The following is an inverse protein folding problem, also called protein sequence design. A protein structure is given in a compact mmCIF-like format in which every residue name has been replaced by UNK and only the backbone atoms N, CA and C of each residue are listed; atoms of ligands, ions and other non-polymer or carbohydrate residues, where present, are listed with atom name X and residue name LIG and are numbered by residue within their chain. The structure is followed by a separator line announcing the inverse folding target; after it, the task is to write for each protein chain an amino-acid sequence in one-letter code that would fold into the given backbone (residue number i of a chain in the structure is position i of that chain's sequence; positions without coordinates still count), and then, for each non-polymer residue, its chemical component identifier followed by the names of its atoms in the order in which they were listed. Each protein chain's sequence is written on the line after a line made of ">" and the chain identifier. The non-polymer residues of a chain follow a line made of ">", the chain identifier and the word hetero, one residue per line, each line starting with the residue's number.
data_IF_698156401492
#
_entry.id   IF_698156401492
#
_cell.length_a   1.000
_cell.length_b   1.000
_cell.length_c   1.000
_cell.angle_alpha   90.00
_cell.angle_beta   90.00
_cell.angle_gamma   90.00
#
_symmetry.space_group_name_H-M   'P 1'
#
loop_
_entity.id
_entity.type
_entity.pdbx_description
1 polymer ?
#
# COMPACT_ATOMS: atom_id res chain seq x y z
N UNK A 1 -3.16 36.45 11.67
CA UNK A 1 -2.60 35.88 10.84
C UNK A 1 -3.73 34.26 11.06
N UNK A 2 -4.59 33.87 10.45
CA UNK A 2 -5.38 32.80 11.32
C UNK A 2 -4.28 31.28 11.14
N UNK A 3 -3.86 30.34 11.56
CA UNK A 3 -2.87 29.37 11.95
C UNK A 3 -3.68 28.22 10.93
N UNK A 4 -2.42 27.96 9.48
CA UNK A 4 -3.35 26.79 8.79
C UNK A 4 -3.76 25.55 9.67
N UNK A 5 -4.95 25.07 9.43
CA UNK A 5 -5.18 24.28 10.57
C UNK A 5 -4.89 22.48 9.50
N UNK A 6 -3.69 21.64 10.13
CA UNK A 6 -3.54 20.41 10.06
C UNK A 6 -4.24 19.49 9.50
N UNK A 7 -5.20 19.33 11.22
CA UNK A 7 -6.39 18.62 10.96
C UNK A 7 -7.22 18.57 10.72
N UNK A 8 -7.73 17.83 9.33
CA UNK A 8 -9.00 18.31 8.39
C UNK A 8 -9.53 16.72 8.45
N UNK A 9 -11.12 17.02 7.96
CA UNK A 9 -11.69 15.52 8.04
C UNK A 9 -10.74 14.50 7.16
N UNK A 10 -10.63 14.86 5.84
CA UNK A 10 -10.07 14.37 4.81
C UNK A 10 -8.14 13.57 5.02
N UNK A 11 -7.35 14.68 6.39
CA UNK A 11 -6.17 14.24 6.93
C UNK A 11 -6.67 13.34 7.76
N UNK A 12 -7.67 13.38 8.72
CA UNK A 12 -7.41 11.78 9.47
C UNK A 12 -7.96 10.27 8.51
N UNK A 13 -8.77 11.01 7.96
CA UNK A 13 -9.65 9.85 7.03
C UNK A 13 -7.85 8.97 6.16
N UNK A 14 -7.28 9.90 5.50
CA UNK A 14 -6.32 9.74 4.97
C UNK A 14 -4.92 8.68 5.72
N UNK A 15 -4.64 8.97 6.83
CA UNK A 15 -4.31 8.69 8.30
C UNK A 15 -4.70 7.20 8.47
N UNK A 16 -6.10 7.17 8.98
CA UNK A 16 -6.53 6.04 9.28
C UNK A 16 -6.52 5.27 7.67
N UNK A 17 -7.01 4.93 6.43
CA UNK A 17 -6.13 4.42 5.49
C UNK A 17 -5.23 3.57 5.47
N UNK A 18 -4.29 4.76 5.77
CA UNK A 18 -2.96 4.23 5.60
C UNK A 18 -2.13 3.35 6.73
N UNK A 19 -2.77 3.62 8.19
CA UNK A 19 -2.39 2.66 9.20
C UNK A 19 -3.25 1.38 8.71
N UNK A 20 -4.34 1.17 8.64
CA UNK A 20 -5.39 0.42 8.13
C UNK A 20 -4.60 -0.97 7.03
N UNK A 21 -3.88 -0.30 6.22
CA UNK A 21 -3.68 -1.09 4.98
C UNK A 21 -2.25 -1.80 5.26
N UNK A 22 -1.28 -0.68 5.76
CA UNK A 22 0.00 -0.93 6.49
C UNK A 22 -0.16 -2.12 7.51
N UNK A 23 -1.05 -2.23 8.60
CA UNK A 23 -1.31 -2.71 9.62
C UNK A 23 -1.56 -4.65 8.98
N UNK A 24 -2.95 -4.35 7.84
CA UNK A 24 -3.17 -5.38 7.50
C UNK A 24 -1.81 -6.18 6.51
N UNK A 25 -1.15 -5.16 6.03
CA UNK A 25 0.01 -5.99 5.72
C UNK A 25 0.94 -6.60 6.78
N UNK A 26 1.47 -6.26 7.62
CA UNK A 26 2.11 -6.43 8.68
C UNK A 26 1.86 -7.59 9.54
N UNK A 27 0.35 -7.68 9.07
CA UNK A 27 -0.27 -8.64 10.44
C UNK A 27 0.09 -10.25 9.22
N UNK A 28 0.11 -10.15 8.32
CA UNK A 28 0.49 -11.35 7.51
C UNK A 28 1.81 -11.83 7.02
N UNK A 29 2.71 -10.50 7.28
CA UNK A 29 4.19 -10.67 6.73
C UNK A 29 4.67 -11.73 7.61
N UNK A 30 4.73 -12.06 8.77
CA UNK A 30 5.55 -12.93 10.07
C UNK A 30 4.95 -14.31 9.61
N UNK A 31 3.27 -14.49 9.21
CA UNK A 31 2.58 -15.58 9.05
C UNK A 31 3.22 -16.12 7.96
N UNK A 32 2.90 -16.14 6.78
CA UNK A 32 3.57 -16.30 5.46
C UNK A 32 4.64 -16.60 5.62
N UNK A 33 5.67 -17.03 5.94
CA UNK A 33 6.28 -18.12 5.83
C UNK A 33 5.86 -19.69 6.48
N UNK A 34 5.38 -19.59 7.60
CA UNK A 34 4.64 -20.66 7.75
C UNK A 34 3.57 -21.02 7.62
N UNK A 35 2.65 -20.27 6.91
CA UNK A 35 1.43 -20.42 6.14
C UNK A 35 2.28 -21.31 4.61
N UNK A 36 3.53 -20.87 3.99
CA UNK A 36 4.00 -21.41 3.22
C UNK A 36 4.41 -22.65 2.78
N UNK A 37 4.92 -23.27 4.06
CA UNK A 37 5.14 -24.36 4.91
C UNK A 37 4.24 -25.32 4.80
N UNK A 38 3.10 -25.12 5.56
CA UNK A 38 2.37 -26.02 5.98
C UNK A 38 1.07 -26.61 5.10
N UNK A 39 0.99 -25.39 4.38
CA UNK A 39 -0.12 -25.65 3.27
C UNK A 39 0.54 -25.85 1.96
N UNK A 40 1.97 -25.86 1.45
CA UNK A 40 2.15 -25.68 -0.34
C UNK A 40 3.72 -26.16 0.19
N UNK A 41 4.17 -27.05 1.41
CA UNK A 41 5.39 -28.00 1.66
C UNK A 41 6.45 -26.81 1.46
N UNK A 42 6.48 -25.56 0.98
CA UNK A 42 7.48 -24.78 0.48
C UNK A 42 8.88 -24.80 1.54
N UNK A 43 9.73 -25.05 0.77
CA UNK A 43 11.35 -25.19 1.48
C UNK A 43 11.81 -23.40 1.71
N UNK A 44 12.91 -23.14 2.65
CA UNK A 44 13.32 -21.88 2.92
C UNK A 44 13.60 -21.25 1.90
N UNK A 45 14.26 -21.26 0.43
CA UNK A 45 14.77 -20.98 -0.49
C UNK A 45 13.18 -20.69 -1.58
N UNK A 46 12.43 -21.30 -1.70
CA UNK A 46 11.13 -21.03 -1.96
C UNK A 46 9.87 -20.28 -1.59
N UNK A 47 10.32 -20.11 -0.06
CA UNK A 47 9.61 -18.97 0.71
C UNK A 47 10.37 -17.67 0.22
N UNK A 48 12.18 -17.74 0.67
CA UNK A 48 12.14 -16.30 0.46
C UNK A 48 12.39 -15.98 -1.26
N UNK A 49 12.17 -16.67 -1.93
CA UNK A 49 11.64 -16.09 -3.49
C UNK A 49 10.59 -15.84 -3.45
N UNK A 50 9.67 -16.33 -3.13
CA UNK A 50 7.66 -15.98 -2.96
C UNK A 50 7.61 -14.36 -2.52
N UNK A 51 8.69 -14.41 -1.10
CA UNK A 51 8.26 -13.03 -0.08
C UNK A 51 9.32 -11.99 -1.14
N UNK A 52 10.39 -12.57 -2.03
CA UNK A 52 11.31 -11.71 -2.38
C UNK A 52 10.06 -11.29 -3.91
N UNK A 53 9.76 -11.85 -4.66
CA UNK A 53 8.83 -11.50 -5.92
C UNK A 53 7.53 -10.26 -5.27
N UNK A 54 6.85 -9.91 -4.69
CA UNK A 54 6.10 -8.89 -3.91
C UNK A 54 7.09 -7.50 -3.88
N UNK A 55 8.22 -7.86 -3.16
CA UNK A 55 9.34 -6.63 -2.80
C UNK A 55 9.82 -6.17 -4.43
N UNK A 56 10.18 -6.63 -5.34
CA UNK A 56 10.53 -6.33 -6.61
C UNK A 56 9.51 -6.28 -7.19
N UNK A 57 7.87 -6.55 -7.14
CA UNK A 57 7.11 -6.33 -7.67
C UNK A 57 6.87 -5.03 -7.35
N UNK A 58 6.60 -4.79 -6.10
CA UNK A 58 6.44 -3.03 -5.69
C UNK A 58 7.68 -2.29 -6.02
N UNK A 59 8.74 -2.66 -6.01
CA UNK A 59 9.75 -1.59 -6.30
C UNK A 59 9.47 -1.24 -8.04
N UNK A 60 9.44 -2.26 -8.91
CA UNK A 60 9.18 -1.91 -10.47
C UNK A 60 8.50 -0.58 -10.36
N UNK A 61 6.96 -1.27 -10.07
CA UNK A 61 5.86 0.04 -10.13
C UNK A 61 6.04 1.49 -9.75
N UNK A 62 6.97 1.33 -8.66
CA UNK A 62 7.33 3.20 -8.22
C UNK A 62 7.62 3.97 -9.33
N UNK A 63 8.30 3.79 -10.29
CA UNK A 63 8.80 4.89 -11.17
C UNK A 63 7.12 5.09 -12.22
N UNK A 64 6.46 4.50 -12.40
CA UNK A 64 5.43 3.77 -13.60
C UNK A 64 4.44 4.96 -12.64
N UNK A 65 4.09 4.57 -11.05
CA UNK A 65 3.19 5.51 -10.21
C UNK A 65 3.14 6.94 -10.62
N UNK A 66 4.66 7.13 -10.64
CA UNK A 66 4.42 8.81 -10.62
C UNK A 66 3.89 9.24 -12.15
N UNK A 67 4.23 8.65 -13.39
CA UNK A 67 4.00 8.73 -14.49
C UNK A 67 2.40 8.80 -14.30
N UNK A 68 1.84 8.06 -13.74
CA UNK A 68 0.27 7.64 -13.99
C UNK A 68 -0.73 8.66 -13.01
N UNK A 69 0.61 9.13 -12.03
CA UNK A 69 -0.35 10.36 -11.02
C UNK A 69 -0.54 11.47 -11.86
N UNK A 70 0.37 11.63 -12.69
CA UNK A 70 0.58 13.15 -13.33
C UNK A 70 -0.12 12.89 -14.54
N UNK A 71 -0.32 11.69 -15.26
CA UNK A 71 -1.19 11.84 -16.39
C UNK A 71 -2.89 11.56 -16.13
N UNK A 72 -3.46 10.69 -15.05
CA UNK A 72 -4.33 10.32 -14.70
C UNK A 72 -4.74 11.00 -13.26
N UNK A 73 -6.29 11.14 -12.92
CA UNK A 73 -6.86 11.47 -11.42
C UNK A 73 -6.20 11.08 -10.37
N UNK A 74 -6.18 11.70 -9.63
CA UNK A 74 -4.88 10.80 -8.64
C UNK A 74 -5.74 9.94 -7.56
N UNK A 75 -7.19 10.59 -7.46
CA UNK A 75 -8.15 9.72 -6.34
C UNK A 75 -8.54 8.55 -6.84
N UNK A 76 -9.33 8.37 -8.06
CA UNK A 76 -9.33 7.18 -8.64
C UNK A 76 -8.16 5.88 -8.61
N UNK A 77 -7.28 6.05 -8.95
CA UNK A 77 -6.10 6.12 -9.18
C UNK A 77 -5.37 5.19 -7.90
N UNK A 78 -5.52 6.15 -6.68
CA UNK A 78 -5.22 5.68 -4.97
C UNK A 78 -6.30 4.52 -4.59
N UNK A 79 -7.90 4.65 -5.50
CA UNK A 79 -8.78 4.07 -5.00
C UNK A 79 -9.07 2.26 -5.72
N UNK A 80 -8.43 2.69 -7.12
CA UNK A 80 -8.12 1.38 -7.37
C UNK A 80 -7.21 0.36 -7.03
N UNK A 81 -5.88 1.15 -6.95
CA UNK A 81 -4.74 0.69 -6.40
C UNK A 81 -5.31 0.03 -5.33
N UNK A 82 -5.37 0.53 -4.21
CA UNK A 82 -6.52 -0.17 -2.60
C UNK A 82 -7.07 -0.95 -3.08
N UNK A 83 -8.04 -1.28 -3.41
CA UNK A 83 -9.10 -2.14 -4.18
C UNK A 83 -8.31 -3.19 -4.70
N UNK A 84 -7.53 -3.00 -5.50
CA UNK A 84 -6.67 -4.42 -6.07
C UNK A 84 -6.09 -4.98 -4.80
N UNK A 85 -5.21 -4.15 -3.75
CA UNK A 85 -4.39 -4.33 -2.77
C UNK A 85 -5.46 -5.26 -1.74
N UNK A 86 -6.74 -4.83 -1.48
CA UNK A 86 -7.30 -5.16 -0.94
C UNK A 86 -8.23 -6.39 -1.12
N UNK A 87 -8.14 -6.97 -2.47
CA UNK A 87 -9.08 -7.81 -2.98
C UNK A 87 -7.90 -9.27 -3.11
N UNK A 88 -6.96 -8.98 -3.06
CA UNK A 88 -5.84 -10.04 -3.14
C UNK A 88 -5.77 -10.53 -1.84
N UNK A 89 -6.42 -9.98 -0.57
CA UNK A 89 -6.31 -11.18 0.52
C UNK A 89 -7.35 -11.91 0.49
N UNK A 90 -8.64 -11.65 0.04
CA UNK A 90 -9.45 -12.36 -0.23
C UNK A 90 -8.79 -13.50 -1.32
N UNK A 91 -7.97 -13.59 -2.33
CA UNK A 91 -7.27 -14.19 -3.36
C UNK A 91 -5.88 -15.41 -2.66
N UNK A 92 -5.59 -15.03 -1.09
CA UNK A 92 -4.52 -15.51 -0.59
C UNK A 92 -5.63 -16.91 -0.29
N UNK A 93 -6.72 -16.51 0.47
CA UNK A 93 -8.06 -17.39 1.20
C UNK A 93 -8.21 -18.81 0.26
N UNK A 94 -8.28 -18.18 -1.03
CA UNK A 94 -8.84 -19.26 -2.44
C UNK A 94 -7.60 -20.23 -2.81
N UNK A 95 -6.44 -19.54 -2.84
CA UNK A 95 -5.42 -20.13 -3.71
C UNK A 95 -5.07 -21.51 -3.32
N UNK A 96 -4.94 -22.26 -3.91
CA UNK A 96 -5.45 -24.01 -3.76
C UNK A 96 -3.52 -24.43 -4.22
N UNK A 97 -3.15 -23.79 -5.06
CA UNK A 97 -1.78 -23.78 -5.93
C UNK A 97 -0.55 -22.27 -5.30
N UNK A 98 0.17 -23.34 -5.61
CA UNK A 98 2.10 -21.96 -5.15
C UNK A 98 2.05 -21.25 -6.22
N UNK A 99 2.01 -21.96 -7.46
CA UNK A 99 1.80 -20.61 -8.90
C UNK A 99 1.02 -20.16 -8.56
N UNK A 100 -0.67 -20.45 -8.43
CA UNK A 100 -1.33 -18.78 -8.17
C UNK A 100 -0.94 -18.13 -7.04
N UNK A 101 -0.69 -18.90 -5.63
CA UNK A 101 -0.25 -17.80 -4.32
C UNK A 101 0.99 -16.68 -5.31
N UNK A 102 2.17 -16.98 -5.67
CA UNK A 102 3.06 -16.43 -6.62
C UNK A 102 2.43 -15.21 -7.37
N UNK A 103 1.79 -15.77 -7.99
CA UNK A 103 1.20 -14.43 -9.22
C UNK A 103 0.33 -13.54 -8.25
N UNK A 104 -0.69 -14.18 -7.09
CA UNK A 104 -1.00 -13.16 -6.54
C UNK A 104 0.24 -12.03 -5.50
N UNK A 105 0.97 -12.87 -4.85
CA UNK A 105 2.29 -12.26 -4.89
C UNK A 105 2.68 -10.49 -5.50
N UNK A 106 2.77 -11.17 -6.53
CA UNK A 106 3.56 -10.09 -7.65
C UNK A 106 2.64 -9.16 -7.74
N UNK A 107 0.64 -9.54 -8.04
CA UNK A 107 0.13 -8.60 -7.90
C UNK A 107 -0.35 -7.98 -6.65
N UNK A 108 -0.11 -8.06 -5.78
CA UNK A 108 -0.28 -7.66 -4.44
C UNK A 108 1.32 -6.67 -4.26
N UNK A 109 2.29 -6.76 -4.48
CA UNK A 109 2.94 -5.98 -4.70
C UNK A 109 3.42 -4.95 -5.55
N UNK A 110 2.27 -5.13 -6.91
CA UNK A 110 2.41 -4.47 -8.09
C UNK A 110 1.26 -3.20 -7.29
N UNK A 111 0.58 -3.33 -6.24
CA UNK A 111 -1.20 -2.67 -5.79
C UNK A 111 -0.70 -2.05 -4.56
N UNK A 112 0.80 -2.50 -3.95
CA UNK A 112 1.11 -1.96 -2.76
C UNK A 112 1.81 -0.33 -2.97
N UNK A 113 2.70 -1.07 -4.45
CA UNK A 113 3.58 -0.24 -4.72
C UNK A 113 3.07 1.13 -5.23
N UNK A 114 1.69 1.13 -5.86
CA UNK A 114 1.03 1.87 -6.56
C UNK A 114 0.04 2.60 -5.23
N UNK A 115 -0.38 2.09 -4.25
CA UNK A 115 -1.31 2.78 -3.21
C UNK A 115 -0.16 3.60 -2.65
N UNK A 116 0.62 3.06 -2.03
CA UNK A 116 1.75 3.94 -1.19
C UNK A 116 2.25 5.12 -2.33
N UNK A 117 2.65 5.50 -3.01
CA UNK A 117 3.13 6.25 -3.68
C UNK A 117 1.53 7.07 -3.97
N UNK A 118 0.73 6.66 -4.03
CA UNK A 118 -0.66 7.70 -4.18
C UNK A 118 -1.06 8.04 -3.36
N UNK A 119 -1.20 7.36 -2.25
CA UNK A 119 -1.50 7.66 -0.78
C UNK A 119 -0.36 9.20 -0.34
N UNK A 120 0.83 8.80 -0.34
CA UNK A 120 1.80 9.79 -0.44
C UNK A 120 1.56 11.49 -1.17
N UNK A 121 1.29 10.84 -2.14
CA UNK A 121 1.07 12.31 -3.11
C UNK A 121 -0.36 13.23 -2.67
N UNK A 122 -1.59 12.13 -2.16
CA UNK A 122 -2.71 12.74 -1.88
C UNK A 122 -2.34 13.52 -0.44
N UNK A 123 -1.87 12.92 0.76
CA UNK A 123 -1.42 13.58 1.82
C UNK A 123 -0.93 14.91 1.67
N UNK A 124 0.47 14.97 0.45
CA UNK A 124 1.17 16.34 -0.07
C UNK A 124 -0.32 17.14 -0.56
N UNK A 125 -0.84 17.32 -0.63
CA UNK A 125 -1.88 17.67 -2.28
C UNK A 125 -3.15 17.94 -0.93
N UNK A 126 -3.45 17.48 -0.15
CA UNK A 126 -4.33 17.91 1.32
C UNK A 126 -3.80 18.78 2.30
N UNK A 127 -2.90 18.81 2.24
CA UNK A 127 -1.86 19.46 3.24
C UNK A 127 -1.92 20.70 3.10
N UNK A 128 -1.91 21.98 3.80
CA UNK A 128 -1.55 23.44 3.89
C UNK A 128 0.03 22.99 2.99
N UNK A 129 0.72 23.98 2.44
CA UNK A 129 2.27 24.14 2.08
C UNK A 129 2.83 24.18 3.24
N UNK A 130 2.54 25.31 4.21
CA UNK A 130 3.35 25.95 5.75
C UNK A 130 2.84 24.57 6.60
N UNK A 131 2.56 23.44 6.18
CA UNK A 131 2.50 22.43 7.55
C UNK A 131 2.50 20.99 6.55
N UNK A 132 3.19 21.25 5.53
CA UNK A 132 3.32 19.63 4.80
C UNK A 132 4.49 18.81 5.34
N UNK A 133 5.69 19.33 6.35
CA UNK A 133 6.67 18.02 7.02
C UNK A 133 6.04 17.87 8.27
N UNK A 134 5.26 18.57 8.88
CA UNK A 134 4.52 18.14 10.18
C UNK A 134 3.16 17.24 10.16
N UNK A 135 2.62 17.15 8.48
CA UNK A 135 1.73 15.82 8.09
C UNK A 135 2.36 15.08 7.61
N UNK A 136 3.19 14.93 6.88
CA UNK A 136 4.27 14.11 6.18
C UNK A 136 4.44 13.28 8.10
N UNK A 137 5.16 13.84 8.70
CA UNK A 137 5.62 13.08 9.46
C UNK A 137 4.26 12.26 10.50
N UNK A 138 3.02 13.36 10.85
CA UNK A 138 1.90 12.12 11.16
C UNK A 138 1.57 10.92 9.93
N UNK A 139 2.20 10.77 9.33
CA UNK A 139 1.49 10.07 7.92
C UNK A 139 2.69 9.04 8.02
N UNK A 140 3.99 9.24 8.21
CA UNK A 140 4.97 7.86 8.88
C UNK A 140 4.90 7.66 10.22
N UNK A 141 4.27 8.43 10.77
CA UNK A 141 4.06 7.74 12.59
C UNK A 141 2.97 6.51 12.31
N UNK A 142 2.14 7.19 11.78
CA UNK A 142 0.78 5.80 11.10
C UNK A 142 1.06 4.61 11.14
N UNK A 143 2.02 4.85 10.06
CA UNK A 143 2.90 3.78 9.61
C UNK A 143 3.31 2.69 9.48
N UNK A 144 4.60 3.88 11.42
CA UNK A 144 5.28 2.88 12.14
C UNK A 144 4.64 2.54 13.10
N UNK A 145 3.45 2.88 13.32
CA UNK A 145 2.70 2.81 14.42
C UNK A 145 1.79 0.82 13.96
N UNK A 146 1.72 0.97 12.72
CA UNK A 146 1.10 -0.28 11.90
C UNK A 146 2.17 -1.50 11.88
N UNK A 147 3.54 -0.96 11.54
CA UNK A 147 4.62 -1.45 11.62
C UNK A 147 5.06 -2.18 12.69
N UNK A 148 4.72 -1.76 14.23
CA UNK A 148 5.00 -2.56 15.25
C UNK A 148 4.35 -2.87 15.48
N UNK A 149 2.57 -2.77 15.81
CA UNK A 149 1.57 -3.42 16.17
C UNK A 149 1.18 -4.97 15.06
N UNK A 150 1.19 -4.71 13.91
CA UNK A 150 0.92 -5.78 12.82
C UNK A 150 1.46 -7.09 13.31
N UNK A 151 2.82 -7.12 12.71
CA UNK A 151 3.88 -8.40 13.49
C UNK A 151 2.95 -9.11 14.72
N UNK A 152 3.31 -8.47 15.67
CA UNK A 152 3.23 -8.30 17.09
C UNK A 152 1.33 -9.38 17.33
N UNK A 153 0.57 -8.70 16.78
CA UNK A 153 -1.09 -9.07 16.37
C UNK A 153 -1.15 -10.75 15.60
N UNK A 154 -0.72 -10.46 14.59
CA UNK A 154 -0.39 -11.35 13.61
C UNK A 154 0.36 -12.74 14.44
N UNK A 155 1.32 -13.03 15.06
CA UNK A 155 2.33 -13.60 15.37
C UNK A 155 1.05 -14.26 16.83
N UNK A 156 0.33 -13.50 17.48
CA UNK A 156 -1.05 -13.75 18.73
C UNK A 156 -1.85 -14.21 17.98
N UNK A 157 -2.06 -14.10 17.01
CA UNK A 157 -3.46 -15.07 16.03
C UNK A 157 -3.19 -16.34 15.87
N UNK A 158 -1.66 -16.28 15.10
CA UNK A 158 -1.29 -17.86 14.63
C UNK A 158 -1.02 -18.28 15.69
N UNK A 159 -0.98 -18.26 16.67
CA UNK A 159 -0.84 -19.17 18.16
C UNK A 159 -2.28 -19.76 18.59
N UNK A 160 -3.37 -19.20 17.91
CA UNK A 160 -4.81 -19.61 18.82
C UNK A 160 -5.73 -19.60 17.31
N UNK A 161 -5.88 -19.37 15.84
CA UNK A 161 -6.28 -19.27 14.97
C UNK A 161 -6.29 -19.62 13.74
N UNK A 162 -6.91 -19.99 12.63
CA UNK A 162 -6.33 -20.41 11.27
C UNK A 162 -6.02 -19.38 10.57
N UNK A 163 -5.76 -20.20 9.74
CA UNK A 163 -4.50 -18.72 8.87
C UNK A 163 -5.93 -18.24 7.55
N UNK A 164 -6.74 -18.70 7.40
CA UNK A 164 -7.87 -18.13 6.80
C UNK A 164 -8.65 -16.90 7.80
N UNK A 165 -8.37 -16.81 9.24
CA UNK A 165 -9.15 -16.24 9.93
C UNK A 165 -7.80 -14.77 10.18
N UNK A 166 -6.87 -15.17 10.16
CA UNK A 166 -6.08 -14.09 9.84
C UNK A 166 -5.55 -13.49 8.78
N UNK A 167 -6.13 -14.41 7.45
CA UNK A 167 -6.06 -13.23 6.06
C UNK A 167 -7.36 -12.60 6.13
N UNK A 168 -9.11 -12.76 6.61
CA UNK A 168 -9.93 -12.37 6.84
C UNK A 168 -9.87 -11.26 7.77
N UNK A 169 -8.91 -11.31 8.73
CA UNK A 169 -8.74 -10.22 9.84
C UNK A 169 -7.94 -8.76 9.03
N UNK A 170 -7.11 -9.59 7.69
CA UNK A 170 -6.21 -8.41 6.91
C UNK A 170 -7.47 -7.78 5.69
N UNK A 171 -8.21 -8.36 5.14
CA UNK A 171 -9.26 -8.36 4.49
C UNK A 171 -9.93 -7.35 5.05
N UNK A 172 -10.70 -7.02 6.20
CA UNK A 172 -11.40 -6.34 7.05
C UNK A 172 -10.86 -5.32 7.70
N UNK A 173 -9.61 -5.26 7.86
CA UNK A 173 -8.83 -4.18 8.04
C UNK A 173 -8.76 -3.06 6.75
N UNK A 174 -8.06 -4.27 5.55
CA UNK A 174 -8.02 -3.14 4.58
C UNK A 174 -9.52 -2.31 4.03
N UNK A 175 -10.26 -3.38 4.47
CA UNK A 175 -12.41 -3.31 3.94
C UNK A 175 -12.45 -1.70 4.81
N UNK A 176 -12.06 -2.06 5.94
CA UNK A 176 -11.97 -0.59 7.12
C UNK A 176 -11.55 0.56 6.69
N UNK A 177 -10.34 0.29 5.78
CA UNK A 177 -9.14 1.46 5.49
C UNK A 177 -9.90 1.83 3.90
N UNK A 178 -10.11 0.89 3.03
CA UNK A 178 -10.69 1.68 1.89
C UNK A 178 -11.84 2.55 2.02
N UNK A 179 -12.94 2.17 2.70
CA UNK A 179 -13.97 2.92 3.19
C UNK A 179 -13.70 4.09 3.78
N UNK A 180 -12.47 4.28 4.66
CA UNK A 180 -11.58 5.47 5.07
C UNK A 180 -11.28 6.15 3.67
N UNK A 181 -10.51 5.90 3.00
CA UNK A 181 -9.67 6.27 1.69
C UNK A 181 -10.41 7.12 0.58
N UNK A 182 -12.15 6.31 0.38
CA UNK A 182 -13.22 6.54 -0.59
C UNK A 182 -13.42 7.99 -0.07
N UNK A 183 -13.42 8.06 2.02
CA UNK A 183 -14.03 9.34 1.99
C UNK A 183 -13.17 10.75 2.21
N UNK A 184 -12.15 10.52 1.55
CA UNK A 184 -10.51 11.61 1.31
C UNK A 184 -11.21 12.56 0.21
N UNK A 185 -11.34 13.74 0.15
CA UNK A 185 -11.70 14.68 -0.49
C UNK A 185 -10.10 15.46 -1.05
N UNK A 186 -9.68 14.99 -2.12
CA UNK A 186 -8.57 15.75 -2.83
C UNK A 186 -9.16 17.16 -3.78
N UNK A 187 -8.48 18.11 -3.70
CA UNK A 187 -8.57 19.33 -4.35
C UNK A 187 -8.18 18.85 -6.08
N UNK A 188 -9.68 19.03 -6.87
CA UNK A 188 -9.66 19.18 -8.07
C UNK A 188 -7.95 20.00 -8.88
N UNK A 189 -6.87 18.63 -8.88
CA UNK A 189 -6.05 19.07 -9.93
C UNK A 189 -6.51 19.08 -11.04
N UNK A 190 -6.30 19.66 -12.64
CA UNK A 190 -6.25 19.60 -13.55
C UNK A 190 -4.70 18.93 -14.10
N UNK A 191 -5.44 17.75 -14.69
CA UNK A 191 -3.98 16.65 -15.26
C UNK A 191 -3.02 17.57 -16.26
N UNK A 192 -1.70 17.44 -15.70
CA UNK A 192 -0.54 18.43 -16.59
C UNK A 192 -0.54 17.65 -17.96
N UNK A 193 -0.11 18.26 -18.82
CA UNK A 193 -0.80 18.07 -19.98
C UNK A 193 0.23 16.81 -20.49
N UNK A 194 -0.66 15.74 -21.62
CA UNK A 194 0.23 14.38 -22.17
C UNK A 194 1.13 14.72 -22.68
N UNK A 195 2.65 14.71 -21.57
CA UNK A 195 3.93 14.48 -22.53
C UNK A 195 4.06 12.64 -22.68
N UNK A 196 4.45 12.42 -24.06
CA UNK A 196 4.74 11.22 -24.37
C UNK A 196 5.85 10.43 -22.92
N UNK A 197 5.76 9.45 -22.52
CA UNK A 197 6.33 8.85 -21.93
C UNK A 197 7.83 8.66 -22.83
N UNK A 198 8.83 8.98 -22.18
CA UNK A 198 10.30 9.30 -22.72
C UNK A 198 11.36 8.06 -21.25
N UNK A 199 11.57 7.54 -21.92
CA UNK A 199 13.03 7.04 -21.02
C UNK A 199 13.89 8.18 -20.21
N UNK A 200 14.18 9.49 -20.66
CA UNK A 200 14.81 10.38 -20.66
C UNK A 200 14.19 10.95 -19.04
N UNK A 201 12.99 10.72 -18.60
CA UNK A 201 12.75 10.85 -17.65
C UNK A 201 12.90 10.15 -16.35
N UNK A 202 13.58 8.88 -16.32
CA UNK A 202 13.72 7.74 -15.48
C UNK A 202 15.07 7.95 -14.90
N UNK A 203 16.10 8.51 -16.34
CA UNK A 203 17.41 8.57 -15.95
C UNK A 203 17.53 10.25 -16.55
N UNK A 204 18.03 11.13 -15.26
CA UNK A 204 18.82 12.10 -15.41
C UNK A 204 20.25 11.68 -16.22
N UNK A 205 20.23 12.04 -17.49
CA UNK A 205 21.11 11.53 -18.34
C UNK A 205 21.56 13.03 -18.74
N UNK A 206 21.23 14.11 -18.67
CA UNK A 206 22.12 15.58 -18.88
C UNK A 206 21.41 16.10 -17.53
N UNK A 207 22.63 16.47 -16.91
CA UNK A 207 22.66 17.54 -16.11
C UNK A 207 22.89 18.83 -16.86
N UNK A 208 21.97 19.15 -16.72
CA UNK A 208 22.04 21.00 -16.78
C UNK A 208 22.91 22.10 -16.02
N UNK A 209 23.91 21.53 -16.23
CA UNK A 209 25.04 22.92 -14.96
C UNK A 209 24.38 24.03 -15.50
#
# INVERSE_FOLDING_TARGET
>A
MAKDKLISPSFCYILAANFLLFFAFYLILPILPFYLQDQFDADKSMIGFILSCYTIAALCIRPFSGYLLDTFARRPLYLLAYSVFMVIFAGYMIASLLSIFIVLRILHGFAFGMVTVSGNTIVIDILPSSRRGEGIGYYGLANNTAMSFGPMTGLFMHASFSYETIFACSLLSCLLGFIMAYLVKTPRKQPIKKEPISLDRFFLVKGTW
#
